data_IF_744867877563
#
_entry.id   IF_744867877563
#
_cell.length_a   1.000
_cell.length_b   1.000
_cell.length_c   1.000
_cell.angle_alpha   90.00
_cell.angle_beta   90.00
_cell.angle_gamma   90.00
#
_symmetry.space_group_name_H-M   'P 1'
#
loop_
_entity.id
_entity.type
_entity.pdbx_description
1 polymer ?
#
# COMPACT_ATOMS: atom_id res chain seq x y z
N UNK A 1 -6.20 27.45 -53.05
CA UNK A 1 -6.06 28.86 -52.33
C UNK A 1 -6.36 28.03 -50.91
N UNK A 2 -5.41 28.14 -50.04
CA UNK A 2 -6.00 27.46 -49.07
C UNK A 2 -5.83 28.18 -47.65
N UNK A 3 -6.99 28.90 -47.14
CA UNK A 3 -6.74 29.62 -45.93
C UNK A 3 -6.29 28.63 -45.12
N UNK A 4 -5.17 28.78 -44.14
CA UNK A 4 -5.09 28.36 -43.11
C UNK A 4 -5.97 29.40 -41.78
N UNK A 5 -6.55 28.88 -40.48
CA UNK A 5 -7.02 29.07 -39.83
C UNK A 5 -6.27 29.19 -38.49
N UNK A 6 -5.74 30.25 -38.29
CA UNK A 6 -4.66 30.84 -36.96
C UNK A 6 -5.50 30.77 -35.67
N UNK A 7 -5.50 29.25 -35.08
CA UNK A 7 -6.11 29.37 -33.82
C UNK A 7 -5.27 29.99 -32.76
N UNK A 8 -6.16 31.45 -32.47
CA UNK A 8 -5.76 32.31 -31.56
C UNK A 8 -5.75 31.40 -29.78
N UNK A 9 -4.68 30.87 -29.15
CA UNK A 9 -4.56 30.33 -27.95
C UNK A 9 -5.12 31.53 -26.91
N UNK A 10 -5.81 31.09 -25.85
CA UNK A 10 -6.57 31.69 -24.62
C UNK A 10 -5.48 32.05 -23.89
N UNK A 11 -5.04 33.23 -23.42
CA UNK A 11 -4.05 33.33 -22.48
C UNK A 11 -4.42 33.44 -21.30
N UNK A 12 -4.15 31.75 -20.36
CA UNK A 12 -4.39 32.09 -18.93
C UNK A 12 -3.55 32.95 -17.99
N UNK A 13 -4.45 33.86 -17.84
CA UNK A 13 -4.56 35.08 -17.09
C UNK A 13 -3.89 34.26 -15.90
N UNK A 14 -3.11 34.14 -15.69
CA UNK A 14 -2.43 33.80 -13.97
C UNK A 14 -3.00 35.04 -13.04
N UNK A 15 -3.83 34.66 -12.10
CA UNK A 15 -4.25 35.75 -11.24
C UNK A 15 -3.44 35.97 -10.23
N UNK A 16 -2.62 36.87 -10.62
CA UNK A 16 -1.44 37.61 -9.70
C UNK A 16 -2.42 37.99 -8.53
N UNK A 17 -1.84 37.26 -6.96
CA UNK A 17 -3.39 37.73 -5.74
C UNK A 17 -2.71 39.07 -6.03
N UNK A 18 -3.51 40.26 -6.18
CA UNK A 18 -2.56 41.23 -5.72
C UNK A 18 -2.59 41.88 -4.10
N UNK A 19 -3.36 40.62 -3.39
CA UNK A 19 -3.65 41.83 -1.88
C UNK A 19 -2.73 40.51 -1.11
N UNK A 20 -1.65 41.31 -0.50
CA UNK A 20 -1.47 40.96 1.23
C UNK A 20 -1.92 39.98 1.63
N UNK A 21 -2.93 40.96 1.97
CA UNK A 21 -3.89 40.06 3.62
C UNK A 21 -4.34 38.96 2.57
N UNK A 22 -4.61 38.65 1.75
CA UNK A 22 -5.35 37.71 0.94
C UNK A 22 -3.84 36.45 1.25
N UNK A 23 -2.90 36.72 0.96
CA UNK A 23 -1.89 35.77 1.12
C UNK A 23 -1.65 35.44 2.34
N UNK A 24 -1.83 36.65 3.48
CA UNK A 24 -1.79 35.85 4.97
C UNK A 24 -2.52 35.22 5.41
N UNK A 25 -3.66 35.61 5.06
CA UNK A 25 -4.92 34.72 5.31
C UNK A 25 -4.88 33.64 5.01
N UNK A 26 -4.40 33.03 3.30
CA UNK A 26 -3.67 31.65 2.92
C UNK A 26 -2.78 30.87 4.18
N UNK A 27 -1.68 31.53 4.07
CA UNK A 27 -1.22 30.84 4.82
C UNK A 27 -1.31 30.60 6.21
N UNK A 28 -1.70 31.57 7.20
CA UNK A 28 -2.01 31.16 8.39
C UNK A 28 -3.59 30.10 8.01
N UNK A 29 -4.20 30.02 7.16
CA UNK A 29 -5.32 28.66 6.64
C UNK A 29 -4.30 27.25 6.83
N UNK A 30 -3.23 27.36 6.11
CA UNK A 30 -2.34 26.72 5.79
C UNK A 30 -0.97 26.01 7.37
N UNK A 31 -0.89 27.09 7.84
CA UNK A 31 -0.39 27.14 9.36
C UNK A 31 -1.70 26.14 10.51
N UNK A 32 -2.88 26.76 10.51
CA UNK A 32 -3.41 26.09 11.50
C UNK A 32 -4.05 24.62 10.88
N UNK A 33 -4.23 24.18 9.55
CA UNK A 33 -4.57 23.06 8.98
C UNK A 33 -3.77 22.04 9.44
N UNK A 34 -2.37 22.49 9.43
CA UNK A 34 -1.23 21.66 9.15
C UNK A 34 -0.86 21.51 10.48
N UNK A 35 -1.09 22.48 11.68
CA UNK A 35 -0.98 22.20 13.07
C UNK A 35 -2.22 21.41 13.51
N UNK A 36 -3.37 21.26 13.45
CA UNK A 36 -4.49 20.63 13.61
C UNK A 36 -4.52 19.30 12.97
N UNK A 37 -3.90 19.20 11.90
CA UNK A 37 -3.43 17.19 11.24
C UNK A 37 -2.03 16.71 12.55
N UNK A 38 -1.05 17.50 12.57
CA UNK A 38 0.02 17.44 12.86
C UNK A 38 -0.24 16.83 14.64
N UNK A 39 -1.49 17.38 15.54
CA UNK A 39 -1.73 17.11 16.63
C UNK A 39 -2.30 16.03 16.82
N UNK A 40 -3.66 15.71 16.32
CA UNK A 40 -4.57 14.81 15.28
C UNK A 40 -3.45 13.54 15.07
N UNK A 41 -2.29 13.50 14.42
CA UNK A 41 -1.16 12.46 14.15
C UNK A 41 -0.88 12.04 15.29
N UNK A 42 -0.32 13.23 16.14
CA UNK A 42 0.34 13.09 17.36
C UNK A 42 -0.20 12.68 18.80
N UNK A 43 -1.64 12.95 18.50
CA UNK A 43 -2.35 12.20 19.58
C UNK A 43 -2.91 10.64 19.20
N UNK A 44 -2.83 10.41 18.30
CA UNK A 44 -3.37 8.88 17.77
C UNK A 44 -2.51 8.49 17.96
N UNK A 45 -0.89 9.18 18.05
CA UNK A 45 0.40 8.01 17.96
C UNK A 45 0.19 6.92 19.47
N UNK A 46 0.73 6.12 19.69
CA UNK A 46 0.75 5.41 20.95
C UNK A 46 1.81 5.75 21.61
N UNK A 47 2.63 6.30 20.85
CA UNK A 47 3.35 7.68 21.77
C UNK A 47 2.93 8.14 22.83
N UNK A 48 1.82 9.39 22.82
CA UNK A 48 1.45 9.67 23.76
C UNK A 48 0.89 8.71 25.31
N UNK A 49 0.14 7.49 24.32
CA UNK A 49 -0.16 7.00 25.53
C UNK A 49 0.65 6.13 26.21
N UNK A 50 2.14 5.64 25.58
CA UNK A 50 3.22 5.11 26.50
C UNK A 50 3.74 6.52 27.12
N UNK A 51 3.90 8.06 27.22
CA UNK A 51 4.66 8.97 27.91
C UNK A 51 3.51 8.91 29.18
N UNK A 52 2.15 8.54 28.93
CA UNK A 52 1.46 9.12 29.87
C UNK A 52 1.85 7.43 30.83
N UNK A 53 1.39 6.47 30.33
CA UNK A 53 2.16 5.34 31.35
C UNK A 53 3.20 5.46 32.20
N UNK A 54 4.03 6.08 30.76
CA UNK A 54 5.52 6.15 31.69
C UNK A 54 5.55 7.11 33.04
N UNK A 55 4.87 8.57 32.82
CA UNK A 55 5.06 9.80 34.04
C UNK A 55 3.91 9.05 35.07
N UNK A 56 2.93 8.18 34.89
CA UNK A 56 1.87 7.50 36.29
C UNK A 56 2.11 6.27 36.50
N UNK A 57 3.45 5.90 36.16
CA UNK A 57 3.57 4.53 36.46
C UNK A 57 5.37 4.35 37.57
N UNK A 58 5.43 4.25 38.23
CA UNK A 58 7.19 4.36 38.40
C UNK A 58 7.40 3.69 39.25
N UNK A 59 7.78 2.40 38.22
CA UNK A 59 9.03 1.21 38.95
C UNK A 59 9.82 1.16 38.41
N UNK A 60 10.82 0.90 38.76
CA UNK A 60 12.50 1.17 38.43
C UNK A 60 13.46 0.11 37.63
N UNK A 61 14.06 1.15 36.62
CA UNK A 61 15.06 0.18 35.61
C UNK A 61 16.16 -0.07 36.49
N UNK A 62 16.42 -1.53 36.23
CA UNK A 62 17.40 -1.81 36.21
C UNK A 62 18.07 -2.93 34.85
N UNK A 63 19.06 -2.60 33.90
CA UNK A 63 19.01 -2.97 32.72
C UNK A 63 19.88 -4.24 32.86
N UNK A 64 20.06 -4.83 32.49
CA UNK A 64 20.37 -6.04 31.13
C UNK A 64 20.11 -6.57 30.16
N UNK A 65 20.32 -5.79 29.43
CA UNK A 65 20.87 -6.62 28.48
C UNK A 65 21.41 -7.76 27.88
N UNK A 66 20.45 -8.81 28.20
CA UNK A 66 20.87 -10.53 27.28
C UNK A 66 20.23 -11.13 27.52
N UNK A 67 19.84 -12.11 26.60
CA UNK A 67 18.62 -13.10 26.27
C UNK A 67 17.25 -13.14 27.15
N UNK A 68 16.52 -13.01 26.19
CA UNK A 68 15.13 -13.36 26.11
C UNK A 68 14.38 -13.47 25.25
N UNK A 69 14.85 -13.35 23.79
CA UNK A 69 13.25 -13.85 22.21
C UNK A 69 12.71 -14.76 22.74
N UNK A 70 13.42 -15.96 23.08
CA UNK A 70 12.64 -17.42 23.21
C UNK A 70 11.39 -17.47 23.74
N UNK A 71 11.32 -16.47 25.05
CA UNK A 71 10.41 -16.36 26.09
C UNK A 71 8.90 -15.72 25.26
N UNK A 72 9.18 -14.77 24.01
CA UNK A 72 7.86 -13.64 23.90
C UNK A 72 7.28 -14.71 23.01
N UNK A 73 8.23 -15.38 22.50
CA UNK A 73 6.94 -16.69 21.16
C UNK A 73 6.72 -17.87 22.16
N UNK A 74 6.56 -18.04 23.05
CA UNK A 74 5.46 -18.92 23.97
C UNK A 74 4.41 -18.10 24.19
N UNK A 75 4.70 -17.20 24.51
CA UNK A 75 3.31 -16.60 24.83
C UNK A 75 2.76 -15.55 23.96
N UNK A 76 3.21 -15.24 22.83
CA UNK A 76 2.12 -14.72 21.70
C UNK A 76 1.85 -16.26 20.73
N UNK A 77 0.69 -16.57 21.70
CA UNK A 77 -0.46 -17.08 20.66
C UNK A 77 -1.22 -15.90 20.09
N UNK A 78 -1.33 -15.49 19.04
CA UNK A 78 -2.23 -14.50 18.63
C UNK A 78 -3.53 -14.56 18.76
N UNK A 79 -3.38 -13.74 20.04
CA UNK A 79 -5.27 -13.68 20.55
C UNK A 79 -5.94 -13.79 19.69
N UNK A 80 -6.84 -14.80 19.40
CA UNK A 80 -7.93 -15.30 18.36
C UNK A 80 -8.73 -14.11 18.65
N UNK A 81 -8.53 -13.41 17.58
CA UNK A 81 -9.98 -12.10 17.79
C UNK A 81 -11.34 -13.43 18.06
N UNK A 82 -11.98 -12.84 19.21
CA UNK A 82 -13.17 -13.59 19.26
C UNK A 82 -14.14 -13.07 18.65
N UNK A 83 -13.99 -12.17 17.18
CA UNK A 83 -14.90 -12.05 16.12
C UNK A 83 -14.97 -13.94 16.02
N UNK A 84 -16.27 -14.07 16.16
CA UNK A 84 -17.11 -15.19 14.85
C UNK A 84 -16.31 -14.91 14.04
N UNK A 85 -15.89 -15.96 13.18
CA UNK A 85 -15.96 -16.27 11.95
C UNK A 85 -17.15 -16.26 11.67
N UNK A 86 -17.65 -15.07 11.24
CA UNK A 86 -18.91 -14.70 10.63
C UNK A 86 -18.06 -15.30 8.98
N UNK A 87 -18.99 -16.27 8.39
CA UNK A 87 -19.33 -16.68 7.02
C UNK A 87 -19.48 -15.51 6.55
N UNK A 88 -18.25 -14.47 6.14
CA UNK A 88 -18.53 -13.46 5.47
C UNK A 88 -19.49 -14.03 4.14
N UNK A 89 -20.67 -13.50 4.14
CA UNK A 89 -21.30 -14.20 2.91
C UNK A 89 -20.66 -13.10 2.10
N UNK A 90 -20.13 -13.95 0.87
CA UNK A 90 -19.57 -12.91 0.02
C UNK A 90 -20.65 -12.48 -0.99
N UNK A 91 -20.57 -11.38 -1.14
CA UNK A 91 -22.03 -10.36 -1.81
C UNK A 91 -21.53 -10.29 -3.39
N UNK A 92 -22.26 -11.81 -3.80
CA UNK A 92 -22.14 -12.13 -4.93
C UNK A 92 -22.69 -11.34 -5.84
N UNK A 93 -23.32 -10.02 -5.34
CA UNK A 93 -23.69 -9.13 -6.34
C UNK A 93 -23.03 -8.34 -6.83
N UNK A 94 -21.58 -7.52 -6.25
CA UNK A 94 -20.76 -6.66 -6.94
C UNK A 94 -20.16 -7.53 -8.35
N UNK A 95 -20.24 -6.23 -8.57
CA UNK A 95 -19.52 -6.56 -10.09
C UNK A 95 -18.76 -5.40 -10.13
N UNK A 96 -17.53 -5.99 -10.97
CA UNK A 96 -16.36 -4.26 -11.24
C UNK A 96 -16.51 -4.43 -12.87
N UNK A 97 -16.43 -3.18 -13.47
CA UNK A 97 -16.49 -3.20 -14.77
C UNK A 97 -14.89 -3.41 -15.68
N UNK A 98 -13.83 -3.68 -15.14
CA UNK A 98 -12.85 -4.30 -15.49
C UNK A 98 -12.35 -5.69 -15.20
N UNK A 99 -13.94 -6.47 -14.35
CA UNK A 99 -13.35 -7.97 -13.69
C UNK A 99 -14.40 -8.33 -13.06
N UNK A 100 -15.08 -9.56 -13.08
CA UNK A 100 -15.86 -10.31 -13.15
C UNK A 100 -15.15 -11.62 -12.15
N UNK A 101 -14.83 -11.68 -10.89
CA UNK A 101 -14.31 -12.74 -10.16
C UNK A 101 -15.02 -14.01 -10.50
N UNK A 102 -16.00 -13.60 -10.74
CA UNK A 102 -17.20 -14.88 -10.98
C UNK A 102 -16.87 -16.33 -12.64
N UNK A 103 -16.19 -15.06 -13.49
CA UNK A 103 -15.81 -15.43 -14.59
C UNK A 103 -14.28 -15.96 -15.04
N UNK A 104 -14.13 -17.06 -14.72
CA UNK A 104 -12.45 -17.73 -15.13
C UNK A 104 -11.67 -16.98 -15.87
N UNK A 105 -12.13 -16.51 -17.19
CA UNK A 105 -11.87 -16.00 -18.31
C UNK A 105 -11.35 -14.29 -17.95
N UNK A 106 -12.31 -13.68 -16.57
CA UNK A 106 -11.21 -12.82 -16.54
C UNK A 106 -10.54 -12.58 -15.45
N UNK A 107 -10.29 -14.23 -14.59
CA UNK A 107 -9.30 -14.00 -13.90
C UNK A 107 -7.65 -13.99 -14.22
N UNK A 108 -7.48 -13.32 -15.10
CA UNK A 108 -6.17 -14.04 -15.49
C UNK A 108 -5.11 -12.18 -14.93
N UNK A 109 -3.71 -12.53 -15.07
CA UNK A 109 -2.78 -11.98 -14.71
C UNK A 109 -1.88 -11.76 -15.28
N UNK A 110 -1.11 -11.21 -15.34
CA UNK A 110 0.55 -10.84 -16.27
C UNK A 110 1.42 -11.33 -15.35
N UNK A 111 2.63 -12.07 -16.02
CA UNK A 111 3.62 -12.23 -15.20
C UNK A 111 4.65 -11.32 -16.32
N UNK A 112 5.88 -10.65 -15.55
CA UNK A 112 6.52 -10.27 -15.58
C UNK A 112 8.62 -10.65 -15.32
N UNK A 113 9.01 -10.80 -16.16
CA UNK A 113 10.42 -11.46 -14.91
C UNK A 113 11.68 -10.42 -14.94
N UNK A 114 12.27 -10.10 -14.25
CA UNK A 114 13.44 -8.77 -14.02
C UNK A 114 14.48 -9.60 -13.09
N UNK A 115 15.47 -10.04 -13.86
CA UNK A 115 16.76 -10.21 -13.18
C UNK A 115 16.56 -11.89 -12.56
N UNK A 116 15.62 -12.51 -13.25
CA UNK A 116 15.12 -13.83 -12.15
C UNK A 116 13.71 -13.74 -11.54
N UNK A 117 13.48 -12.70 -11.28
CA UNK A 117 12.60 -12.56 -10.06
C UNK A 117 10.94 -11.85 -10.96
N UNK A 118 10.30 -13.31 -10.63
CA UNK A 118 8.66 -12.99 -11.12
C UNK A 118 8.03 -11.95 -10.09
N UNK A 119 7.20 -11.40 -11.03
CA UNK A 119 6.48 -10.23 -10.63
C UNK A 119 5.02 -10.78 -11.29
N UNK A 120 3.63 -11.03 -10.42
CA UNK A 120 2.76 -11.25 -10.72
C UNK A 120 1.64 -9.92 -10.76
N UNK A 121 1.12 -9.54 -11.84
CA UNK A 121 0.54 -8.35 -11.75
C UNK A 121 -0.40 -7.99 -12.31
N UNK A 122 -1.54 -6.95 -12.77
CA UNK A 122 -2.99 -6.80 -12.91
C UNK A 122 -3.26 -5.32 -13.79
N UNK A 123 -3.27 -5.02 -14.90
CA UNK A 123 -3.34 -3.60 -14.65
C UNK A 123 -4.96 -2.99 -14.89
N UNK A 124 -5.54 -1.64 -14.59
CA UNK A 124 -6.94 -1.47 -15.22
C UNK A 124 -6.32 -1.47 -16.84
N UNK A 125 -7.93 -1.80 -17.24
CA UNK A 125 -7.95 -1.81 -18.83
C UNK A 125 -9.04 -0.68 -19.55
N UNK A 126 -9.76 -0.23 -18.15
CA UNK A 126 -10.72 0.93 -18.45
C UNK A 126 -10.33 2.10 -17.88
N UNK A 127 -9.57 2.35 -17.38
CA UNK A 127 -8.69 3.54 -16.35
C UNK A 127 -7.14 3.66 -16.45
N UNK A 128 -7.01 5.08 -16.35
CA UNK A 128 -5.61 4.88 -16.15
C UNK A 128 -5.13 4.93 -14.87
N UNK A 129 -3.34 4.08 -14.69
CA UNK A 129 -3.29 3.87 -13.62
C UNK A 129 -3.05 5.18 -12.97
N UNK A 130 -3.40 5.14 -11.58
CA UNK A 130 -3.46 6.38 -10.82
C UNK A 130 -1.99 6.06 -9.89
N UNK A 131 -1.68 4.61 -9.54
CA UNK A 131 -1.25 4.32 -8.22
C UNK A 131 -0.65 3.09 -8.20
N UNK A 132 -0.16 2.02 -7.33
CA UNK A 132 0.71 0.86 -7.61
C UNK A 132 -0.23 0.51 -6.03
N UNK A 133 -0.85 -0.59 -5.90
CA UNK A 133 -0.88 -1.59 -4.83
C UNK A 133 0.04 -2.78 -4.79
N UNK A 134 1.05 -2.52 -3.83
CA UNK A 134 2.14 -3.64 -4.40
C UNK A 134 1.43 -4.88 -2.76
N UNK A 135 1.07 -6.30 -3.12
CA UNK A 135 0.21 -7.43 -1.99
C UNK A 135 1.74 -8.53 -1.41
N UNK A 136 1.47 -8.26 -0.39
CA UNK A 136 2.46 -9.13 0.15
C UNK A 136 1.50 -10.12 1.00
N UNK A 137 2.07 -11.57 0.34
CA UNK A 137 0.85 -12.75 1.01
C UNK A 137 1.27 -13.10 2.06
N UNK A 138 0.60 -14.04 3.13
CA UNK A 138 0.90 -14.45 4.33
C UNK A 138 1.99 -15.46 3.75
N UNK A 139 2.50 -16.30 5.36
CA UNK A 139 3.49 -17.21 5.85
C UNK A 139 2.74 -18.38 4.81
N UNK A 140 3.24 -19.64 3.87
CA UNK A 140 2.52 -20.61 3.53
C UNK A 140 1.86 -20.68 2.30
N UNK A 141 1.42 -19.46 1.87
CA UNK A 141 0.90 -19.24 0.97
C UNK A 141 2.15 -18.69 0.05
N UNK A 142 1.31 -18.37 -1.37
CA UNK A 142 2.02 -18.45 -2.69
C UNK A 142 1.29 -16.95 -3.36
N UNK A 143 1.96 -16.10 -4.19
CA UNK A 143 2.00 -15.16 -4.72
C UNK A 143 0.79 -15.47 -5.64
N UNK A 144 0.59 -16.61 -6.44
CA UNK A 144 -0.43 -17.07 -7.10
C UNK A 144 -1.68 -17.15 -6.81
N UNK A 145 -2.05 -17.43 -5.78
CA UNK A 145 -3.41 -18.02 -4.61
C UNK A 145 -3.71 -16.54 -4.48
N UNK A 146 -3.23 -15.17 -3.88
CA UNK A 146 -3.89 -14.08 -4.91
C UNK A 146 -4.66 -13.91 -5.69
N UNK A 147 -4.58 -14.92 -7.09
CA UNK A 147 -5.59 -14.60 -8.34
C UNK A 147 -6.30 -15.92 -8.32
N UNK A 148 -6.63 -16.53 -7.37
CA UNK A 148 -7.19 -17.81 -7.41
C UNK A 148 -8.38 -18.07 -6.61
N UNK A 149 -8.10 -17.13 -5.34
CA UNK A 149 -9.54 -17.12 -4.29
C UNK A 149 -10.51 -15.92 -4.63
N UNK A 150 -11.66 -15.94 -4.47
CA UNK A 150 -12.86 -15.06 -4.53
C UNK A 150 -12.13 -13.50 -3.39
N UNK A 151 -12.19 -14.10 -2.55
CA UNK A 151 -12.20 -12.83 -1.11
C UNK A 151 -10.83 -12.03 -2.00
N UNK A 152 -9.67 -12.76 -2.02
CA UNK A 152 -7.97 -12.06 -2.51
C UNK A 152 -8.59 -10.98 -3.94
N UNK A 153 -9.14 -11.70 -5.02
CA UNK A 153 -9.95 -11.16 -6.50
C UNK A 153 -10.03 -10.18 -6.21
N UNK A 154 -11.53 -10.14 -4.96
CA UNK A 154 -12.40 -8.98 -5.12
C UNK A 154 -11.64 -7.84 -4.72
N UNK A 155 -10.90 -7.82 -3.63
CA UNK A 155 -9.28 -6.40 -3.24
C UNK A 155 -8.86 -6.39 -4.79
N UNK A 156 -7.84 -7.21 -5.84
CA UNK A 156 -8.05 -6.88 -6.58
C UNK A 156 -8.51 -5.94 -7.91
N UNK A 157 -10.17 -6.30 -7.82
CA UNK A 157 -10.94 -5.76 -8.79
C UNK A 157 -11.43 -4.71 -8.07
N UNK A 158 -11.67 -4.32 -6.80
CA UNK A 158 -11.38 -3.19 -6.38
C UNK A 158 -10.52 -1.81 -6.62
N UNK A 159 -9.24 -2.34 -6.42
CA UNK A 159 -7.79 -1.97 -6.43
C UNK A 159 -8.30 -1.44 -8.12
N UNK A 160 -7.98 -2.24 -8.71
CA UNK A 160 -8.59 -2.00 -10.31
C UNK A 160 -8.99 -0.88 -10.90
N UNK A 161 -10.55 -1.05 -9.95
CA UNK A 161 -11.61 0.46 -10.57
C UNK A 161 -11.16 1.47 -9.88
N UNK A 162 -10.33 1.28 -8.88
CA UNK A 162 -9.82 2.90 -8.78
C UNK A 162 -8.49 3.52 -9.24
N UNK A 163 -8.42 2.39 -9.98
CA UNK A 163 -7.23 2.74 -10.79
C UNK A 163 -5.76 2.33 -10.49
N UNK A 164 -5.75 1.47 -9.53
CA UNK A 164 -4.71 1.02 -9.08
C UNK A 164 -4.27 -0.23 -10.14
N UNK A 165 -2.87 -0.24 -10.28
CA UNK A 165 -2.25 -1.40 -10.78
C UNK A 165 -1.68 -2.07 -9.72
N UNK A 166 -2.00 -3.67 -9.76
CA UNK A 166 -1.67 -4.60 -8.07
C UNK A 166 -0.49 -5.13 -8.62
N UNK A 167 0.66 -5.00 -8.17
CA UNK A 167 1.33 -5.76 -8.19
C UNK A 167 1.69 -7.02 -6.96
N UNK A 168 1.86 -8.33 -6.93
CA UNK A 168 1.64 -9.13 -6.25
C UNK A 168 3.33 -9.95 -6.20
N UNK A 169 4.35 -9.84 -4.52
CA UNK A 169 5.32 -10.54 -5.45
C UNK A 169 5.71 -11.60 -4.54
N UNK A 170 6.67 -12.55 -4.76
CA UNK A 170 6.60 -13.87 -3.72
C UNK A 170 7.51 -13.69 -3.21
N UNK A 171 7.54 -14.07 -1.89
CA UNK A 171 9.03 -14.10 -0.73
C UNK A 171 9.87 -15.24 -1.04
N UNK A 172 11.31 -14.92 -0.81
CA UNK A 172 12.75 -15.59 -1.26
C UNK A 172 12.75 -16.74 -0.70
N UNK A 173 11.82 -17.37 -0.02
CA UNK A 173 11.83 -18.10 1.49
C UNK A 173 11.26 -19.28 0.45
N UNK A 174 11.42 -20.33 -0.39
CA UNK A 174 10.47 -21.08 -1.24
C UNK A 174 10.19 -21.99 -0.25
N UNK A 175 10.80 -22.29 1.33
CA UNK A 175 10.22 -23.59 1.86
C UNK A 175 9.14 -23.18 2.78
N UNK A 176 9.38 -21.97 3.76
CA UNK A 176 8.54 -21.40 4.82
C UNK A 176 7.46 -20.43 4.01
N UNK A 177 7.73 -20.09 2.90
CA UNK A 177 7.26 -18.88 1.82
C UNK A 177 6.59 -17.98 2.96
N UNK A 178 7.47 -17.70 3.52
CA UNK A 178 7.57 -16.29 4.27
C UNK A 178 8.29 -15.05 4.17
N UNK A 179 7.81 -14.09 4.38
CA UNK A 179 8.93 -12.67 4.42
C UNK A 179 10.08 -12.86 5.43
N UNK A 180 11.30 -12.72 5.08
CA UNK A 180 11.94 -12.10 5.89
C UNK A 180 11.65 -10.62 6.82
N UNK A 181 11.78 -11.13 8.58
CA UNK A 181 11.71 -9.84 9.14
C UNK A 181 12.98 -9.84 10.11
N UNK A 182 13.57 -10.55 10.23
CA UNK A 182 15.04 -10.33 11.17
C UNK A 182 16.19 -10.15 10.46
N UNK A 183 16.41 -9.38 9.12
CA UNK A 183 17.21 -8.64 8.30
C UNK A 183 17.40 -7.22 8.72
N UNK A 184 18.36 -6.47 8.61
CA UNK A 184 18.47 -5.28 8.18
C UNK A 184 18.13 -4.90 7.11
N UNK A 185 16.96 -3.83 6.37
CA UNK A 185 16.65 -3.63 5.54
C UNK A 185 17.89 -3.81 4.16
N UNK A 186 18.96 -3.05 4.36
CA UNK A 186 20.07 -3.42 3.13
C UNK A 186 19.99 -4.96 3.03
N UNK A 187 20.09 -5.63 4.22
CA UNK A 187 20.48 -6.64 3.86
C UNK A 187 19.27 -7.91 3.79
N UNK A 188 18.43 -7.71 3.79
CA UNK A 188 16.89 -8.40 3.41
C UNK A 188 16.44 -8.64 1.99
N UNK A 189 17.02 -9.72 1.27
CA UNK A 189 16.83 -10.32 0.44
C UNK A 189 15.61 -10.13 -0.36
N UNK A 190 14.32 -9.95 0.63
CA UNK A 190 12.50 -9.89 0.23
C UNK A 190 12.59 -8.37 -0.42
N UNK A 191 13.26 -7.54 0.65
CA UNK A 191 13.33 -6.22 0.22
C UNK A 191 13.87 -5.72 -1.04
N UNK A 192 15.16 -6.05 -1.29
CA UNK A 192 16.27 -6.11 -2.49
C UNK A 192 15.29 -6.78 -3.78
N UNK A 193 14.95 -7.59 -3.32
CA UNK A 193 14.03 -8.35 -4.52
C UNK A 193 13.08 -7.19 -4.95
N UNK A 194 12.47 -7.16 -4.12
CA UNK A 194 10.94 -5.82 -4.45
C UNK A 194 11.24 -4.62 -4.83
N UNK A 195 12.26 -4.36 -4.52
CA UNK A 195 13.07 -3.14 -5.00
C UNK A 195 13.77 -3.35 -6.48
N UNK A 196 14.43 -4.30 -6.95
CA UNK A 196 14.64 -4.74 -8.04
C UNK A 196 13.57 -5.03 -9.17
N UNK A 197 12.55 -5.56 -9.00
CA UNK A 197 11.60 -5.85 -9.32
C UNK A 197 10.80 -4.52 -9.78
N UNK A 198 10.62 -3.72 -8.90
CA UNK A 198 9.78 -2.55 -8.75
C UNK A 198 10.47 -1.85 -10.20
N UNK A 199 11.64 -1.63 -9.99
CA UNK A 199 12.91 -1.08 -10.83
C UNK A 199 12.43 -1.63 -12.18
N UNK A 200 12.62 -2.87 -12.40
CA UNK A 200 12.03 -3.22 -13.55
C UNK A 200 11.09 -3.10 -14.40
N UNK A 201 10.07 -3.28 -13.40
CA UNK A 201 8.69 -2.39 -13.87
C UNK A 201 8.16 -1.31 -14.50
N UNK A 202 8.58 -0.12 -13.74
CA UNK A 202 8.91 1.25 -13.81
C UNK A 202 9.79 1.70 -15.20
N UNK A 203 10.83 0.76 -15.66
CA UNK A 203 11.55 0.42 -16.85
C UNK A 203 10.19 0.42 -17.92
N UNK A 204 9.55 -0.61 -17.41
CA UNK A 204 8.31 -1.04 -18.60
C UNK A 204 7.17 0.61 -18.79
N UNK A 205 6.95 0.89 -17.73
CA UNK A 205 6.17 1.30 -17.44
C UNK A 205 6.50 2.95 -16.74
N UNK A 206 7.21 3.89 -17.44
CA UNK A 206 7.93 4.76 -17.18
C UNK A 206 6.50 6.34 -16.66
N UNK A 207 5.37 5.83 -17.50
CA UNK A 207 4.63 7.16 -17.23
C UNK A 207 3.66 6.49 -16.30
N UNK A 208 3.92 5.84 -15.09
CA UNK A 208 3.51 5.53 -14.01
C UNK A 208 3.61 6.58 -12.95
#
# INVERSE_FOLDING_TARGET
>A
MVRQLQRKRPNAKLYRFKCIHCLVLFAAGCISTFTAFSLTLYASSDSLGALIRQIFSPTPQEPEIQQTFDELTEHYRPRGFPGKQRSISIDHNVRYNDFDYRKPETLTYKSATYDNIEILYRLPQKSSISALLLIFHSCKDRAHDWFHSFERQRIIGAAIELGYACLVFQATDEIRQCWSNTADIYENKDVQMVSKGLDGFYKQYPKL
#
